data_IF_355535143538
#
_entry.id   IF_355535143538
#
_cell.length_a   1.000
_cell.length_b   1.000
_cell.length_c   1.000
_cell.angle_alpha   90.00
_cell.angle_beta   90.00
_cell.angle_gamma   90.00
#
_symmetry.space_group_name_H-M   'P 1'
#
loop_
_entity.id
_entity.type
_entity.pdbx_description
1 polymer ?
#
# COMPACT_ATOMS: atom_id res chain seq x y z
N UNK A 1 48.99 -2.10 -78.61
CA UNK A 1 48.56 -0.42 -78.59
C UNK A 1 47.93 0.16 -78.06
N UNK A 2 47.27 0.79 -77.57
CA UNK A 2 45.76 2.13 -77.23
C UNK A 2 44.45 1.04 -77.27
N UNK A 3 43.65 0.84 -76.70
CA UNK A 3 42.10 0.78 -77.33
C UNK A 3 41.69 0.75 -76.14
N UNK A 4 40.75 2.38 -76.57
CA UNK A 4 39.88 3.45 -76.04
C UNK A 4 39.10 3.09 -75.12
N UNK A 5 39.07 3.72 -74.22
CA UNK A 5 37.27 3.95 -73.21
C UNK A 5 36.45 4.20 -73.52
N UNK A 6 35.36 3.64 -73.21
CA UNK A 6 34.13 3.87 -73.48
C UNK A 6 33.49 2.90 -72.24
N UNK A 7 32.70 4.65 -71.45
CA UNK A 7 32.51 4.68 -70.51
C UNK A 7 30.83 4.31 -70.19
N UNK A 8 30.29 2.89 -69.70
CA UNK A 8 29.06 2.58 -69.49
C UNK A 8 28.30 3.71 -68.30
N UNK A 9 27.36 4.27 -69.04
CA UNK A 9 26.61 4.41 -67.61
C UNK A 9 25.76 3.07 -66.95
N UNK A 10 25.89 3.40 -65.61
CA UNK A 10 24.96 2.02 -64.58
C UNK A 10 24.01 3.01 -64.32
N UNK A 11 23.00 2.71 -64.78
CA UNK A 11 21.42 3.19 -64.12
C UNK A 11 21.14 2.34 -62.34
N UNK A 12 21.28 3.04 -61.43
CA UNK A 12 21.03 1.82 -59.89
C UNK A 12 19.19 1.89 -59.77
N UNK A 13 18.61 1.29 -60.01
CA UNK A 13 17.29 1.19 -59.49
C UNK A 13 16.97 0.71 -57.89
N UNK A 14 16.99 1.78 -57.44
CA UNK A 14 16.55 0.91 -55.76
C UNK A 14 15.03 0.89 -55.60
N UNK A 15 14.69 -0.65 -55.20
CA UNK A 15 13.63 -1.16 -54.89
C UNK A 15 13.37 -0.72 -53.47
N UNK A 16 12.31 -0.24 -52.92
CA UNK A 16 12.20 -0.12 -52.06
C UNK A 16 11.00 -1.12 -51.42
N UNK A 17 12.09 -2.73 -50.55
CA UNK A 17 11.15 -4.01 -50.04
C UNK A 17 10.43 -3.45 -48.91
N UNK A 18 9.02 -3.20 -48.75
CA UNK A 18 8.29 -2.95 -47.61
C UNK A 18 8.65 -4.06 -46.82
N UNK A 19 9.28 -4.11 -45.78
CA UNK A 19 9.03 -5.08 -44.35
C UNK A 19 7.46 -4.94 -43.64
N UNK A 20 6.88 -5.96 -44.28
CA UNK A 20 5.10 -5.99 -43.70
C UNK A 20 5.91 -6.46 -42.36
N UNK A 21 6.72 -5.80 -41.01
CA UNK A 21 6.82 -7.09 -40.01
C UNK A 21 5.00 -6.89 -39.30
N UNK A 22 4.65 -8.71 -39.46
CA UNK A 22 3.51 -9.13 -38.56
C UNK A 22 4.21 -9.05 -37.32
N UNK A 23 3.59 -8.15 -36.56
CA UNK A 23 3.57 -7.86 -35.08
C UNK A 23 2.87 -9.00 -34.54
N UNK A 24 3.21 -10.50 -34.22
CA UNK A 24 2.52 -11.19 -33.49
C UNK A 24 2.62 -10.48 -32.37
N UNK A 25 1.14 -10.04 -32.08
CA UNK A 25 1.28 -9.63 -30.37
C UNK A 25 0.95 -11.35 -29.65
N UNK A 26 2.17 -11.53 -29.02
CA UNK A 26 2.16 -12.16 -28.28
C UNK A 26 1.90 -11.57 -27.16
N UNK A 27 1.02 -11.54 -26.55
CA UNK A 27 0.37 -11.17 -24.76
C UNK A 27 0.51 -12.53 -24.60
N UNK A 28 1.74 -13.06 -24.44
CA UNK A 28 1.50 -13.69 -23.24
C UNK A 28 1.05 -13.40 -21.77
N UNK A 29 -0.52 -13.87 -22.16
CA UNK A 29 -0.75 -13.70 -20.55
C UNK A 29 0.33 -14.51 -19.77
N UNK A 30 0.81 -14.03 -18.59
CA UNK A 30 1.37 -14.99 -18.05
C UNK A 30 0.41 -15.82 -17.30
N UNK A 31 0.54 -17.23 -17.68
CA UNK A 31 -0.81 -18.13 -16.35
C UNK A 31 -0.27 -17.97 -15.61
N UNK A 32 -1.30 -17.16 -14.69
CA UNK A 32 -1.78 -17.08 -13.32
C UNK A 32 -1.51 -18.15 -13.15
N UNK A 33 -0.76 -18.62 -11.66
CA UNK A 33 -1.02 -20.57 -11.61
C UNK A 33 -2.34 -20.82 -11.22
N UNK A 34 -2.62 -21.64 -11.19
CA UNK A 34 -4.15 -22.11 -11.34
C UNK A 34 -4.40 -22.62 -9.55
N UNK A 35 -3.79 -21.67 -8.88
CA UNK A 35 -3.61 -21.27 -7.31
C UNK A 35 -5.35 -20.16 -6.98
N UNK A 36 -5.71 -20.45 -6.39
CA UNK A 36 -6.78 -20.11 -5.36
C UNK A 36 -5.79 -19.24 -4.39
N UNK A 37 -5.69 -18.16 -4.67
CA UNK A 37 -4.92 -16.95 -3.74
C UNK A 37 -5.79 -16.82 -2.61
N UNK A 38 -5.55 -16.87 -1.55
CA UNK A 38 -5.74 -16.51 -0.42
C UNK A 38 -5.14 -15.73 0.11
N UNK A 39 -6.17 -15.24 1.21
CA UNK A 39 -5.24 -13.72 1.89
C UNK A 39 -6.32 -13.39 3.13
N UNK A 40 -4.87 -12.67 4.36
CA UNK A 40 -5.52 -11.88 5.77
C UNK A 40 -6.10 -10.57 5.27
N UNK A 41 -6.69 -9.93 5.63
CA UNK A 41 -7.25 -8.87 6.40
C UNK A 41 -8.20 -8.18 7.28
N UNK A 42 -7.47 -7.18 7.94
CA UNK A 42 -8.32 -6.65 9.08
C UNK A 42 -9.71 -6.32 9.10
N UNK A 43 -10.40 -6.65 9.97
CA UNK A 43 -12.02 -6.33 10.00
C UNK A 43 -12.58 -4.65 10.33
N UNK A 44 -12.58 -4.12 9.55
CA UNK A 44 -13.25 -2.58 9.60
C UNK A 44 -14.67 -2.63 10.24
N UNK A 45 -14.92 -3.51 11.18
CA UNK A 45 -16.17 -3.52 11.72
C UNK A 45 -15.68 -3.03 13.34
N UNK A 46 -14.33 -3.02 13.60
CA UNK A 46 -13.90 -2.58 15.21
C UNK A 46 -13.38 -1.49 15.33
N UNK A 47 -13.81 -0.64 16.41
CA UNK A 47 -13.34 0.46 16.84
C UNK A 47 -12.29 0.85 17.02
N UNK A 48 -11.55 -0.05 17.61
CA UNK A 48 -9.81 -0.36 17.07
C UNK A 48 -9.44 -1.54 16.22
N UNK A 49 -8.29 -1.23 15.96
CA UNK A 49 -7.34 -1.97 15.26
C UNK A 49 -6.96 -3.72 16.31
N UNK A 50 -6.54 -3.01 17.12
CA UNK A 50 -6.61 -4.01 18.46
C UNK A 50 -7.65 -5.10 18.96
N UNK A 51 -8.76 -4.82 18.87
CA UNK A 51 -9.61 -5.83 18.92
C UNK A 51 -10.43 -6.15 17.33
N UNK A 52 -9.66 -5.76 16.46
CA UNK A 52 -10.36 -6.42 15.08
C UNK A 52 -10.10 -7.36 14.82
N UNK A 53 -11.23 -8.64 14.40
CA UNK A 53 -11.11 -9.79 13.93
C UNK A 53 -10.15 -10.04 12.54
N UNK A 54 -9.68 -10.85 12.71
CA UNK A 54 -8.97 -11.22 11.20
C UNK A 54 -9.78 -12.15 10.39
N UNK A 55 -10.05 -11.78 9.38
CA UNK A 55 -10.78 -12.63 8.19
C UNK A 55 -9.79 -13.22 7.14
N UNK A 56 -10.48 -14.14 7.00
CA UNK A 56 -9.64 -15.02 6.21
C UNK A 56 -10.81 -15.17 4.69
N UNK A 57 -9.51 -14.61 3.40
CA UNK A 57 -10.59 -14.56 2.14
C UNK A 57 -9.95 -15.78 1.41
N UNK A 58 -10.75 -16.11 -0.12
CA UNK A 58 -10.22 -16.82 -1.01
C UNK A 58 -10.51 -16.08 -2.17
N UNK A 59 -10.37 -16.26 -3.16
CA UNK A 59 -10.19 -15.72 -4.56
C UNK A 59 -9.91 -14.14 -5.23
N UNK A 60 -10.81 -13.50 -5.97
CA UNK A 60 -12.02 -14.06 -6.96
C UNK A 60 -11.57 -15.25 -7.51
N UNK A 61 -12.98 -16.24 -7.50
CA UNK A 61 -13.19 -16.42 -9.19
C UNK A 61 -11.96 -17.81 -9.17
N UNK A 62 -12.25 -18.61 -8.05
CA UNK A 62 -11.24 -19.78 -8.58
C UNK A 62 -12.12 -21.10 -9.22
N UNK A 63 -11.53 -21.61 -10.02
CA UNK A 63 -11.72 -22.51 -10.85
C UNK A 63 -11.60 -23.85 -10.29
N UNK A 64 -10.42 -23.65 -8.83
CA UNK A 64 -10.49 -25.15 -8.10
C UNK A 64 -9.99 -24.52 -6.90
N UNK A 65 -10.87 -24.52 -6.38
CA UNK A 65 -10.97 -23.69 -4.89
C UNK A 65 -10.03 -24.84 -4.05
N UNK A 66 -9.73 -23.89 -3.13
CA UNK A 66 -9.03 -25.02 -1.94
C UNK A 66 -10.17 -25.74 -1.32
N UNK A 67 -9.52 -27.43 -0.89
CA UNK A 67 -10.64 -27.72 0.15
C UNK A 67 -10.86 -27.33 1.27
N UNK A 68 -9.85 -26.99 2.02
CA UNK A 68 -9.66 -26.27 3.45
C UNK A 68 -8.79 -25.01 3.71
N UNK A 69 -8.70 -23.56 4.45
CA UNK A 69 -7.58 -23.10 4.64
C UNK A 69 -7.32 -23.08 6.11
N UNK A 70 -6.34 -22.96 6.39
CA UNK A 70 -5.81 -23.16 8.03
C UNK A 70 -5.30 -21.90 8.31
N UNK A 71 -5.25 -20.92 9.16
CA UNK A 71 -4.65 -19.98 10.34
C UNK A 71 -3.50 -20.30 11.09
N UNK A 72 -2.60 -20.11 11.28
CA UNK A 72 -1.62 -20.14 12.26
C UNK A 72 -1.24 -19.22 12.92
N UNK A 73 -0.66 -18.81 13.95
CA UNK A 73 0.67 -18.01 15.05
C UNK A 73 1.55 -18.19 14.90
N UNK A 74 2.50 -19.81 13.77
CA UNK A 74 3.63 -20.14 13.91
C UNK A 74 3.61 -20.30 12.03
N UNK A 75 4.74 -20.11 11.85
CA UNK A 75 5.34 -20.15 10.40
C UNK A 75 5.03 -21.75 9.94
N UNK A 76 3.89 -22.00 9.41
CA UNK A 76 3.96 -23.87 8.96
C UNK A 76 5.47 -24.00 8.58
N UNK A 77 6.01 -23.51 7.73
CA UNK A 77 7.09 -23.93 7.26
C UNK A 77 8.41 -24.49 8.22
N UNK A 78 8.20 -23.95 9.57
CA UNK A 78 8.99 -24.29 10.56
C UNK A 78 8.42 -24.47 11.40
N UNK A 79 7.09 -25.12 11.79
CA UNK A 79 6.61 -25.48 12.94
C UNK A 79 5.35 -26.39 12.78
N UNK A 80 5.06 -27.74 13.55
CA UNK A 80 4.30 -28.50 13.24
C UNK A 80 3.00 -28.22 14.18
N UNK A 81 3.02 -26.70 14.76
CA UNK A 81 1.33 -26.40 15.55
C UNK A 81 0.73 -26.20 14.04
N UNK A 82 -0.36 -26.69 14.65
CA UNK A 82 -1.73 -27.20 14.47
C UNK A 82 -2.69 -25.44 14.21
N UNK A 83 -3.44 -25.66 13.03
CA UNK A 83 -4.10 -24.27 12.85
C UNK A 83 -4.67 -23.82 13.85
N UNK A 84 -4.79 -22.77 14.34
CA UNK A 84 -6.06 -22.03 15.03
C UNK A 84 -7.16 -21.68 14.50
N UNK A 85 -7.58 -21.74 13.47
CA UNK A 85 -8.41 -21.30 12.53
C UNK A 85 -8.71 -22.74 11.61
N UNK A 86 -9.24 -23.67 11.41
CA UNK A 86 -9.62 -24.37 9.89
C UNK A 86 -10.93 -23.97 9.31
N UNK A 87 -10.81 -23.36 8.04
CA UNK A 87 -12.18 -23.05 6.82
C UNK A 87 -12.52 -24.33 6.52
N UNK A 88 -13.90 -24.99 5.75
CA UNK A 88 -13.96 -25.23 4.76
C UNK A 88 -14.34 -24.66 3.61
N UNK A 89 -13.86 -24.64 2.51
CA UNK A 89 -14.03 -23.95 1.40
C UNK A 89 -15.16 -24.41 0.79
N UNK A 90 -15.53 -25.90 0.60
CA UNK A 90 -16.83 -26.63 0.31
C UNK A 90 -17.16 -26.19 -1.43
N UNK A 91 -16.14 -25.90 -2.74
CA UNK A 91 -15.84 -25.75 -3.00
C UNK A 91 -16.28 -24.13 -4.31
N UNK A 92 -16.88 -23.19 -2.87
CA UNK A 92 -16.88 -22.05 -3.38
C UNK A 92 -15.80 -20.97 -3.95
N UNK A 93 -15.93 -20.59 -5.02
CA UNK A 93 -14.79 -19.88 -5.95
C UNK A 93 -14.38 -18.67 -5.45
N UNK A 94 -15.02 -18.46 -4.13
CA UNK A 94 -14.50 -16.62 -3.65
C UNK A 94 -15.11 -16.88 -2.28
N UNK A 95 -14.85 -16.10 -1.12
CA UNK A 95 -15.51 -15.79 -0.29
C UNK A 95 -14.33 -15.56 1.08
N UNK A 96 -15.23 -15.13 2.46
CA UNK A 96 -14.65 -14.82 3.38
C UNK A 96 -15.09 -15.57 4.74
N UNK A 97 -14.37 -15.33 5.69
CA UNK A 97 -14.72 -15.79 6.96
C UNK A 97 -13.79 -14.89 7.87
N UNK A 98 -14.68 -14.24 8.82
CA UNK A 98 -14.26 -13.82 9.90
C UNK A 98 -14.55 -14.30 11.38
N UNK A 99 -12.83 -14.44 11.49
CA UNK A 99 -12.53 -15.34 13.14
C UNK A 99 -12.61 -14.84 13.69
N UNK A 100 -12.76 -15.87 15.30
CA UNK A 100 -12.75 -15.17 16.58
C UNK A 100 -10.97 -14.70 16.89
N UNK A 101 -10.28 -15.05 15.78
CA UNK A 101 -8.83 -14.19 16.56
C UNK A 101 -8.65 -13.02 15.82
N UNK A 102 -8.54 -12.13 17.25
CA UNK A 102 -8.13 -10.72 17.11
C UNK A 102 -7.00 -10.21 16.57
N UNK A 103 -6.70 -9.42 15.95
CA UNK A 103 -5.75 -8.80 15.61
C UNK A 103 -4.35 -8.53 16.74
N UNK A 104 -5.08 -7.81 17.52
CA UNK A 104 -4.45 -7.17 19.24
C UNK A 104 -3.34 -6.74 18.84
N UNK A 105 -1.99 -6.48 19.66
CA UNK A 105 -1.26 -5.58 20.29
C UNK A 105 -0.09 -5.86 19.44
N UNK A 106 0.26 -5.38 18.38
CA UNK A 106 1.53 -5.62 17.39
C UNK A 106 2.18 -4.35 17.27
N UNK A 107 3.59 -4.52 17.48
CA UNK A 107 4.43 -3.72 16.71
C UNK A 107 4.65 -4.30 15.19
N UNK A 108 4.95 -3.31 14.75
CA UNK A 108 5.09 -3.19 13.09
C UNK A 108 6.59 -4.14 13.12
N UNK A 109 6.64 -5.16 12.09
CA UNK A 109 7.59 -6.22 11.92
C UNK A 109 8.49 -5.46 11.09
N UNK A 110 9.80 -6.43 11.52
CA UNK A 110 10.65 -5.96 10.28
C UNK A 110 11.73 -4.55 11.04
N UNK A 111 11.72 -4.13 12.19
CA UNK A 111 11.99 -3.16 12.60
C UNK A 111 11.58 -2.12 12.12
N UNK A 112 10.06 -1.56 11.35
CA UNK A 112 9.25 -0.87 11.06
C UNK A 112 8.48 0.17 11.86
N UNK A 113 8.83 -0.59 13.69
CA UNK A 113 7.88 0.30 14.78
C UNK A 113 8.68 1.88 14.54
N UNK A 114 7.53 2.98 14.17
CA UNK A 114 7.88 4.10 15.12
C UNK A 114 9.33 4.45 16.08
N UNK A 115 9.40 3.72 16.81
CA UNK A 115 10.49 4.12 17.83
C UNK A 115 11.66 3.19 17.65
N UNK A 116 11.71 1.67 16.55
CA UNK A 116 13.11 1.22 16.15
C UNK A 116 13.61 2.31 15.23
N UNK A 117 12.85 2.13 14.11
CA UNK A 117 13.19 3.33 12.88
C UNK A 117 14.41 5.02 13.73
N UNK A 118 13.98 5.35 14.51
CA UNK A 118 14.32 6.40 15.26
C UNK A 118 15.95 6.08 16.02
N UNK A 119 16.23 4.63 16.07
CA UNK A 119 17.31 3.90 16.73
C UNK A 119 18.18 3.42 15.59
N UNK A 120 17.34 2.37 14.67
CA UNK A 120 17.90 1.80 13.98
C UNK A 120 17.33 1.93 12.13
N UNK A 121 18.15 1.76 11.12
CA UNK A 121 17.48 1.60 10.30
C UNK A 121 17.30 0.50 9.84
N UNK A 122 15.57 0.38 8.99
CA UNK A 122 15.39 -0.63 8.56
C UNK A 122 16.15 -1.45 6.96
N UNK A 123 16.33 -2.51 7.57
CA UNK A 123 17.00 -2.96 6.35
C UNK A 123 15.25 -3.23 4.99
N UNK A 124 16.09 -2.51 3.92
CA UNK A 124 14.37 -2.71 2.76
C UNK A 124 14.71 -4.10 2.37
N UNK A 125 13.34 -4.96 2.09
CA UNK A 125 13.28 -6.41 2.13
C UNK A 125 12.46 -6.27 0.48
N UNK A 126 12.82 -7.12 -0.16
CA UNK A 126 12.14 -7.33 -1.83
C UNK A 126 10.83 -8.02 -0.95
N UNK A 127 10.54 -8.66 -0.24
CA UNK A 127 9.39 -9.76 -0.11
C UNK A 127 9.02 -9.26 1.04
N UNK A 128 7.66 -9.09 1.41
CA UNK A 128 6.60 -9.04 2.60
C UNK A 128 7.23 -9.20 3.98
N UNK A 129 6.53 -8.44 4.61
CA UNK A 129 7.23 -8.75 6.57
C UNK A 129 6.09 -8.97 6.88
N UNK A 130 6.24 -10.40 7.71
CA UNK A 130 4.72 -10.88 8.73
C UNK A 130 4.56 -10.37 9.93
N UNK A 131 2.94 -10.53 10.38
CA UNK A 131 2.61 -9.60 11.59
C UNK A 131 2.76 -11.22 12.43
N UNK A 132 3.28 -12.72 11.96
CA UNK A 132 3.04 -13.66 12.82
C UNK A 132 1.72 -14.22 12.37
N UNK A 133 0.89 -14.31 11.92
CA UNK A 133 -0.37 -14.93 11.21
C UNK A 133 -0.09 -15.36 9.74
N UNK A 134 -0.09 -16.50 9.45
CA UNK A 134 0.57 -17.41 8.26
C UNK A 134 -1.32 -17.93 7.62
N UNK A 135 -1.35 -17.80 6.69
CA UNK A 135 -2.32 -19.03 5.88
C UNK A 135 -1.88 -19.75 4.92
N UNK A 136 -2.35 -20.66 5.00
CA UNK A 136 -2.26 -22.28 3.93
C UNK A 136 -3.46 -22.56 3.45
N UNK A 137 -3.31 -22.98 1.67
CA UNK A 137 -4.78 -23.62 1.72
C UNK A 137 -3.95 -25.33 0.96
N UNK A 138 -4.89 -26.03 1.15
CA UNK A 138 -4.71 -27.46 0.63
C UNK A 138 -6.13 -27.76 -0.17
N UNK A 139 -5.41 -29.06 -1.17
CA UNK A 139 -6.42 -29.41 -2.08
C UNK A 139 -6.89 -30.79 -1.72
N UNK A 140 -7.55 -31.59 -2.32
CA UNK A 140 -7.84 -32.94 -1.62
C UNK A 140 -7.37 -33.92 -1.65
N UNK A 141 -6.27 -33.73 -2.01
CA UNK A 141 -5.50 -34.69 -1.64
C UNK A 141 -4.01 -34.38 -0.25
N UNK A 142 -4.81 -33.39 0.18
CA UNK A 142 -3.96 -32.87 1.36
C UNK A 142 -2.80 -32.21 1.27
N UNK A 143 -2.92 -31.80 -0.33
CA UNK A 143 -1.47 -30.66 -0.60
C UNK A 143 -1.71 -29.93 -0.59
N UNK A 144 -0.43 -28.85 -0.22
CA UNK A 144 -0.02 -27.43 0.07
C UNK A 144 -0.29 -26.81 -1.27
N UNK A 145 -1.22 -25.95 -1.38
CA UNK A 145 -1.47 -25.25 -2.55
C UNK A 145 -1.10 -23.61 -2.74
N UNK A 146 -1.39 -22.79 -2.04
CA UNK A 146 -0.63 -21.70 -0.97
C UNK A 146 -0.53 -21.13 0.19
N UNK A 147 0.34 -20.45 0.62
CA UNK A 147 1.13 -20.18 1.41
C UNK A 147 0.94 -18.63 1.58
N UNK A 148 0.24 -17.78 2.10
CA UNK A 148 0.73 -16.19 3.27
C UNK A 148 0.21 -16.06 4.43
N UNK A 149 1.38 -14.46 4.60
CA UNK A 149 0.64 -14.22 6.12
C UNK A 149 0.40 -12.48 5.50
N UNK A 150 -0.49 -12.46 7.12
CA UNK A 150 -0.60 -10.98 7.20
C UNK A 150 0.37 -10.53 7.26
N UNK A 151 0.87 -8.71 6.60
CA UNK A 151 2.03 -8.78 5.80
C UNK A 151 1.84 -6.92 6.08
N UNK A 152 3.10 -6.49 6.33
CA UNK A 152 2.90 -5.27 5.58
C UNK A 152 4.06 -4.94 4.46
N UNK A 153 3.98 -4.48 3.39
CA UNK A 153 4.87 -4.19 1.99
C UNK A 153 5.51 -2.42 2.36
N UNK A 154 6.17 -1.96 2.97
CA UNK A 154 6.85 -0.97 3.29
C UNK A 154 7.20 0.00 2.14
N UNK A 155 8.14 -0.78 0.58
CA UNK A 155 8.42 -0.81 -0.12
C UNK A 155 8.03 -1.36 -1.48
N UNK A 156 6.65 -1.33 -1.52
CA UNK A 156 5.66 -2.25 -2.67
C UNK A 156 6.16 -2.13 -4.03
N UNK A 157 5.96 -0.20 -4.05
CA UNK A 157 6.10 0.02 -5.47
C UNK A 157 7.71 -0.19 -6.06
N UNK A 158 8.69 0.41 -5.13
CA UNK A 158 10.02 -0.49 -5.38
C UNK A 158 10.22 -1.79 -5.25
N UNK A 159 9.36 -2.56 -5.44
CA UNK A 159 9.96 -4.28 -5.51
C UNK A 159 8.90 -4.76 -6.39
N UNK A 160 7.58 -4.23 -6.75
CA UNK A 160 6.85 -4.59 -8.12
C UNK A 160 7.62 -4.21 -9.09
N UNK A 161 7.69 -5.61 -9.94
CA UNK A 161 8.36 -5.20 -11.42
C UNK A 161 7.40 -4.57 -12.39
N UNK A 162 7.56 -3.84 -12.85
CA UNK A 162 6.99 -2.93 -14.06
C UNK A 162 5.95 -2.21 -14.07
N UNK A 163 5.88 -1.76 -12.57
CA UNK A 163 5.07 -0.55 -12.12
C UNK A 163 6.39 0.92 -12.46
N UNK A 164 7.35 1.08 -12.76
CA UNK A 164 7.91 1.79 -13.39
C UNK A 164 7.59 2.19 -14.65
N UNK A 165 6.86 1.36 -15.86
CA UNK A 165 6.13 1.86 -16.51
C UNK A 165 4.81 2.23 -16.87
N UNK A 166 3.69 1.86 -15.87
CA UNK A 166 2.76 2.35 -15.90
C UNK A 166 2.72 3.81 -15.35
N UNK A 167 1.69 4.40 -16.19
CA UNK A 167 1.57 5.92 -16.13
C UNK A 167 0.43 5.95 -14.94
N UNK A 168 0.99 7.30 -13.76
CA UNK A 168 0.03 7.33 -13.02
C UNK A 168 -1.51 6.78 -12.76
N UNK A 169 -2.25 7.63 -13.60
CA UNK A 169 -3.36 7.64 -14.42
C UNK A 169 -3.97 5.73 -14.41
N UNK A 170 -3.13 5.14 -14.09
CA UNK A 170 -3.11 3.42 -14.66
C UNK A 170 -3.12 2.99 -13.76
N UNK A 171 -2.10 3.29 -12.67
CA UNK A 171 -1.77 2.73 -11.43
C UNK A 171 -3.09 3.21 -10.31
N UNK A 172 -3.22 1.49 -9.86
CA UNK A 172 -3.89 1.20 -8.33
C UNK A 172 -3.24 2.14 -7.54
N UNK A 173 -3.70 3.21 -6.50
CA UNK A 173 -2.91 3.81 -5.36
C UNK A 173 -3.63 3.67 -3.71
N UNK A 174 -3.27 2.82 -3.25
CA UNK A 174 -4.03 2.77 -2.07
C UNK A 174 -4.07 4.10 -1.18
N UNK A 175 -5.35 5.41 -1.01
CA UNK A 175 -5.30 5.89 -0.69
C UNK A 175 -6.40 5.99 0.94
N UNK A 176 -6.35 7.19 1.74
CA UNK A 176 -6.90 7.15 3.02
C UNK A 176 -7.60 8.68 3.00
N UNK A 177 -9.22 8.79 3.22
CA UNK A 177 -9.46 9.85 3.28
C UNK A 177 -9.49 10.54 4.71
N UNK A 178 -9.23 11.88 4.79
CA UNK A 178 -8.44 12.78 6.06
C UNK A 178 -7.62 11.86 7.01
N UNK A 179 -6.35 11.52 5.92
CA UNK A 179 -5.44 10.56 6.52
C UNK A 179 -4.90 10.86 8.05
N UNK A 180 -5.01 12.33 8.10
CA UNK A 180 -4.55 13.36 9.50
C UNK A 180 -5.34 12.85 10.37
N UNK A 181 -6.93 12.32 10.45
CA UNK A 181 -7.58 12.41 11.73
C UNK A 181 -7.76 11.71 12.50
N UNK A 182 -6.65 10.88 12.51
CA UNK A 182 -6.47 9.70 13.91
C UNK A 182 -6.33 10.31 15.24
N UNK A 183 -6.64 9.54 16.16
CA UNK A 183 -6.42 9.58 17.71
C UNK A 183 -5.18 9.85 18.13
N UNK A 184 -4.66 11.03 18.74
CA UNK A 184 -3.15 11.37 19.35
C UNK A 184 -3.58 11.22 20.71
N UNK A 185 -1.78 11.21 21.31
CA UNK A 185 -2.06 11.12 22.95
C UNK A 185 -2.62 12.59 23.14
N UNK A 186 -2.51 13.22 22.22
CA UNK A 186 -3.00 14.89 22.51
C UNK A 186 -4.27 15.60 22.80
N UNK A 187 -4.95 14.47 22.02
CA UNK A 187 -6.48 14.49 21.47
C UNK A 187 -7.43 13.34 21.88
N UNK A 188 -6.85 12.18 22.62
CA UNK A 188 -7.52 10.94 23.04
C UNK A 188 -8.41 11.29 24.83
N UNK A 189 -8.26 12.41 25.17
CA UNK A 189 -9.59 13.03 25.88
C UNK A 189 -10.64 13.57 25.05
N UNK A 190 -10.59 14.20 23.90
CA UNK A 190 -11.30 15.01 23.09
C UNK A 190 -12.56 13.58 22.86
N UNK A 191 -13.73 13.89 23.47
CA UNK A 191 -15.47 13.62 23.66
C UNK A 191 -15.62 13.47 22.26
N UNK A 192 -15.47 14.87 21.89
CA UNK A 192 -16.37 15.33 20.15
C UNK A 192 -15.17 14.70 19.01
N UNK A 193 -14.14 14.86 18.99
CA UNK A 193 -13.63 14.38 17.96
C UNK A 193 -13.22 12.76 18.10
N UNK A 194 -13.82 12.08 19.24
CA UNK A 194 -14.15 10.27 19.25
C UNK A 194 -15.63 10.05 18.03
N UNK A 195 -16.22 10.99 18.31
CA UNK A 195 -17.83 11.43 17.63
C UNK A 195 -17.58 11.56 16.66
N UNK A 196 -17.27 12.79 15.84
CA UNK A 196 -17.14 12.92 14.64
C UNK A 196 -15.68 13.49 14.00
N UNK A 197 -14.58 13.28 14.56
CA UNK A 197 -13.59 14.48 14.32
C UNK A 197 -12.57 13.12 13.90
N UNK A 198 -12.28 11.43 14.39
CA UNK A 198 -11.37 10.64 13.61
C UNK A 198 -12.39 9.95 12.51
N UNK A 199 -11.29 9.48 11.46
CA UNK A 199 -11.48 8.89 10.25
C UNK A 199 -11.08 7.69 10.04
N UNK A 200 -9.38 7.97 10.35
CA UNK A 200 -8.25 6.70 10.33
C UNK A 200 -8.18 6.38 12.23
N UNK A 201 -7.93 4.73 11.61
CA UNK A 201 -7.77 4.22 13.19
C UNK A 201 -6.32 4.10 13.48
N UNK A 202 -5.41 4.17 12.69
CA UNK A 202 -4.15 4.29 12.86
C UNK A 202 -2.98 5.34 12.70
N UNK A 203 -2.05 5.64 12.77
CA UNK A 203 -1.18 6.94 12.38
C UNK A 203 -0.92 7.15 11.18
N UNK A 204 -0.47 8.44 10.48
CA UNK A 204 0.52 8.15 9.40
C UNK A 204 1.46 7.46 8.89
N UNK A 205 1.92 7.14 10.29
CA UNK A 205 3.32 5.85 9.76
C UNK A 205 3.29 5.06 9.53
N UNK A 206 2.34 4.47 10.73
CA UNK A 206 0.95 2.82 10.54
C UNK A 206 0.99 2.86 8.90
N UNK A 207 0.19 3.91 8.27
CA UNK A 207 -0.58 3.77 7.33
C UNK A 207 -0.05 3.83 5.82
N UNK A 208 1.31 4.26 6.09
CA UNK A 208 2.71 4.40 5.14
C UNK A 208 3.07 3.20 5.06
N UNK A 209 3.71 2.41 6.59
CA UNK A 209 4.11 0.82 6.05
C UNK A 209 3.48 -0.14 5.68
N UNK A 210 2.02 0.14 6.11
CA UNK A 210 0.91 -0.82 5.65
C UNK A 210 0.90 -0.98 3.99
N UNK A 211 1.47 0.10 3.48
CA UNK A 211 1.24 0.21 1.92
C UNK A 211 0.22 1.23 1.13
N UNK A 212 -0.16 2.23 1.95
CA UNK A 212 -1.00 3.51 1.64
C UNK A 212 0.25 4.47 1.35
N UNK A 213 -0.37 5.07 -0.22
CA UNK A 213 0.35 5.58 -0.81
C UNK A 213 -0.17 7.49 -1.10
N UNK A 214 -1.17 7.22 -1.07
CA UNK A 214 -1.96 8.53 -1.53
C UNK A 214 -2.93 8.93 0.13
N UNK A 215 -2.28 10.41 0.30
CA UNK A 215 -2.70 10.82 1.44
C UNK A 215 -3.57 11.92 1.40
N UNK A 216 -4.41 12.06 1.85
CA UNK A 216 -5.62 13.14 1.92
C UNK A 216 -5.94 14.52 2.87
N UNK A 217 -5.40 15.40 3.10
CA UNK A 217 -5.26 16.24 3.82
C UNK A 217 -6.19 17.45 3.88
N UNK A 218 -6.92 18.00 4.95
CA UNK A 218 -7.45 19.64 4.58
C UNK A 218 -7.07 19.87 5.90
N UNK A 219 -6.09 21.31 5.40
CA UNK A 219 -5.54 22.23 6.28
C UNK A 219 -6.19 23.50 6.75
N UNK A 220 -5.47 23.59 8.05
CA UNK A 220 -6.56 24.91 8.74
C UNK A 220 -5.13 25.54 9.37
N UNK A 221 -4.94 27.28 9.16
CA UNK A 221 -4.33 27.61 9.75
C UNK A 221 -4.88 28.55 11.02
N UNK A 222 -3.85 28.52 12.09
CA UNK A 222 -4.04 29.35 13.00
C UNK A 222 -3.04 29.99 14.03
N UNK A 223 -2.31 30.55 14.42
CA UNK A 223 -1.69 31.39 14.45
C UNK A 223 -1.18 30.88 16.27
N UNK A 224 -0.49 30.16 16.51
CA UNK A 224 0.29 30.10 18.07
C UNK A 224 1.38 31.27 18.32
N UNK A 225 0.98 31.43 19.84
CA UNK A 225 1.97 32.58 20.71
C UNK A 225 3.25 31.66 20.30
N UNK A 226 3.71 30.82 20.53
CA UNK A 226 5.54 30.21 20.01
C UNK A 226 5.38 30.27 18.37
N UNK A 227 4.57 30.30 17.64
CA UNK A 227 4.68 30.29 16.38
C UNK A 227 5.06 29.09 15.53
N UNK A 228 5.22 27.01 16.57
CA UNK A 228 5.68 26.30 15.97
C UNK A 228 4.13 25.45 16.00
N UNK A 229 3.30 25.92 15.73
CA UNK A 229 2.17 24.90 15.80
C UNK A 229 0.71 25.95 14.98
N UNK A 230 1.59 26.20 13.67
CA UNK A 230 0.01 27.01 12.75
C UNK A 230 -0.48 26.58 12.53
N UNK A 231 -0.09 25.44 11.67
CA UNK A 231 -0.40 24.36 10.66
C UNK A 231 -1.01 23.20 11.40
N UNK A 232 -2.79 22.83 11.18
CA UNK A 232 -3.74 22.15 11.83
C UNK A 232 -4.47 20.99 10.45
N UNK A 233 -4.56 19.81 10.95
CA UNK A 233 -5.18 18.74 10.14
C UNK A 233 -6.58 19.16 10.44
N UNK A 234 -7.26 19.28 9.68
CA UNK A 234 -8.66 19.47 10.03
C UNK A 234 -9.76 18.34 9.26
N UNK A 235 -10.66 18.59 10.07
CA UNK A 235 -11.62 17.27 9.32
C UNK A 235 -12.89 18.49 9.67
N UNK A 236 -13.72 18.88 8.75
CA UNK A 236 -14.47 19.95 8.37
C UNK A 236 -13.53 21.07 9.13
N UNK A 237 -14.56 21.88 10.03
CA UNK A 237 -14.27 22.76 11.58
C UNK A 237 -13.38 22.41 12.19
N UNK A 238 -12.77 21.01 12.69
CA UNK A 238 -12.55 20.78 13.78
C UNK A 238 -10.79 20.52 13.44
N UNK A 239 -9.81 20.70 14.55
CA UNK A 239 -9.00 20.77 14.66
C UNK A 239 -8.37 19.43 15.48
N UNK A 240 -7.76 18.63 14.84
CA UNK A 240 -7.47 17.10 14.93
C UNK A 240 -6.11 16.82 15.51
N UNK A 241 -5.12 17.50 14.76
CA UNK A 241 -3.85 17.29 15.17
C UNK A 241 -2.68 18.31 14.18
N UNK A 242 -1.74 18.32 14.85
CA UNK A 242 -0.83 19.47 14.22
C UNK A 242 -0.24 19.36 13.22
N UNK A 243 0.44 19.60 11.76
CA UNK A 243 0.63 19.09 10.59
C UNK A 243 2.37 18.95 10.86
N UNK A 244 2.65 19.99 11.19
CA UNK A 244 4.17 19.33 11.09
C UNK A 244 4.58 18.18 11.39
N UNK A 245 4.55 17.31 12.91
CA UNK A 245 4.57 15.89 12.83
C UNK A 245 4.33 14.76 11.90
N UNK A 246 3.39 14.98 11.08
CA UNK A 246 2.94 14.58 10.20
C UNK A 246 3.71 14.43 9.25
N UNK A 247 4.15 15.84 8.75
CA UNK A 247 4.66 15.69 7.97
C UNK A 247 6.75 15.05 7.57
N UNK A 248 7.04 15.31 8.91
CA UNK A 248 8.21 14.78 9.47
C UNK A 248 8.59 13.23 9.17
N UNK A 249 6.77 12.85 10.14
CA UNK A 249 6.65 11.54 9.59
C UNK A 249 6.63 10.55 7.77
N UNK A 250 6.08 11.38 7.55
CA UNK A 250 6.09 10.88 5.70
C UNK A 250 7.36 11.42 5.47
N UNK A 251 7.94 12.28 5.72
CA UNK A 251 9.63 12.54 4.94
C UNK A 251 10.42 11.13 5.34
N UNK A 252 10.51 10.73 6.63
CA UNK A 252 11.18 10.31 7.24
C UNK A 252 10.77 8.50 6.48
N UNK A 253 9.66 8.28 6.47
CA UNK A 253 9.06 7.29 5.35
C UNK A 253 9.97 7.35 4.35
N UNK A 254 9.63 8.20 3.40
CA UNK A 254 10.49 8.35 2.23
C UNK A 254 11.90 8.14 2.07
N UNK A 255 12.74 8.87 2.92
CA UNK A 255 13.95 8.28 3.07
C UNK A 255 14.01 7.01 3.42
N UNK A 256 13.66 6.29 4.14
CA UNK A 256 13.81 5.21 4.36
C UNK A 256 13.54 4.08 3.30
N UNK A 257 12.18 4.82 2.75
CA UNK A 257 11.74 3.02 2.02
C UNK A 257 11.90 3.11 0.47
N UNK A 258 12.12 4.51 0.04
CA UNK A 258 12.28 5.60 -1.23
C UNK A 258 11.46 5.23 -2.38
N UNK A 259 10.10 5.33 -1.27
CA UNK A 259 8.39 5.07 -2.31
C UNK A 259 8.19 6.77 -2.62
N UNK A 260 7.30 6.59 -3.40
CA UNK A 260 6.68 7.72 -3.76
C UNK A 260 5.56 7.94 -2.50
N UNK A 261 5.28 8.88 -2.11
CA UNK A 261 4.04 9.16 -1.31
C UNK A 261 3.19 10.09 -2.12
N UNK A 262 2.28 10.38 -2.42
CA UNK A 262 1.35 11.49 -2.93
C UNK A 262 0.37 12.36 -1.75
N UNK A 263 0.62 13.64 -1.65
CA UNK A 263 0.12 14.48 -0.96
C UNK A 263 -1.20 15.05 -1.17
N UNK A 264 -2.33 15.02 -1.22
CA UNK A 264 -3.63 15.53 -1.35
C UNK A 264 -3.97 16.89 -0.58
N UNK A 265 -3.88 17.95 -0.84
CA UNK A 265 -4.27 19.21 -0.19
C UNK A 265 -5.62 19.48 -0.47
N UNK A 266 -6.79 18.46 0.24
CA UNK A 266 -7.43 19.02 -0.58
C UNK A 266 -8.56 20.42 -0.51
N UNK A 267 -8.34 20.57 0.68
CA UNK A 267 -9.24 21.80 1.41
C UNK A 267 -8.52 22.74 2.14
N UNK A 268 -8.70 23.85 2.31
CA UNK A 268 -8.12 25.24 3.24
C UNK A 268 -9.66 25.82 4.26
N UNK A 269 -10.53 25.36 4.89
CA UNK A 269 -11.40 25.15 5.51
C UNK A 269 -11.18 26.33 6.96
N UNK A 270 -9.82 26.49 6.93
CA UNK A 270 -9.74 27.54 8.54
C UNK A 270 -8.74 28.74 8.23
N UNK A 271 -8.49 29.75 8.01
CA UNK A 271 -7.42 30.29 7.78
C UNK A 271 -6.81 31.34 6.67
N UNK A 272 -7.02 30.65 5.63
CA UNK A 272 -6.37 30.62 4.06
C UNK A 272 -7.24 32.05 3.26
N UNK A 273 -8.30 32.27 3.92
CA UNK A 273 -9.31 33.36 2.93
C UNK A 273 -8.91 34.01 3.42
N UNK A 274 -8.50 35.25 2.12
CA UNK A 274 -7.83 36.34 1.75
C UNK A 274 -6.22 36.55 2.10
N UNK A 275 -5.39 35.18 2.31
CA UNK A 275 -4.44 35.22 2.84
C UNK A 275 -2.97 33.92 2.31
N UNK A 276 -2.77 34.87 0.84
CA UNK A 276 -1.97 33.87 0.42
C UNK A 276 -0.67 33.62 1.17
N UNK A 277 -0.02 34.57 1.87
CA UNK A 277 1.13 34.26 2.71
C UNK A 277 0.95 33.09 3.55
N UNK A 278 -0.51 32.43 3.75
CA UNK A 278 -0.10 31.52 4.29
C UNK A 278 -0.25 30.17 3.34
N UNK A 279 -0.62 30.23 2.40
CA UNK A 279 -0.20 29.22 1.04
C UNK A 279 1.13 29.31 1.28
N UNK A 280 2.26 30.30 0.82
CA UNK A 280 3.61 30.28 0.83
C UNK A 280 3.98 29.89 1.92
N UNK A 281 3.60 30.20 3.45
CA UNK A 281 3.90 29.58 4.47
C UNK A 281 4.07 27.90 4.65
N UNK A 282 2.65 27.47 4.20
CA UNK A 282 2.61 26.16 4.12
C UNK A 282 3.18 25.67 2.99
N UNK A 283 4.19 25.80 1.99
CA UNK A 283 4.74 25.53 0.73
C UNK A 283 6.09 25.19 1.67
N UNK A 284 6.49 26.23 2.23
CA UNK A 284 7.80 26.16 2.73
C UNK A 284 8.02 25.17 3.67
N UNK A 285 7.27 24.69 4.30
CA UNK A 285 7.10 23.32 5.50
C UNK A 285 7.55 21.75 4.52
N UNK A 286 7.26 21.66 3.24
CA UNK A 286 6.73 21.12 2.34
C UNK A 286 8.57 20.38 1.99
#
# INVERSE_FOLDING_TARGET
MSWEIRRLVVVVVVVVAMCTVMVTRYAEAASTPDTCPIYLTISAMARNIEEAQLVINWGPGCENPPTWIGLYTENPALSDAPPIVKVLVEGEPSGQVMSEVRFGRHKLPGGWSHEQVLQRIPKRKTKPICFGYYLTSYDQQDQLQYFDCLKIQPNWMFTEPGLANITLKDLFLPGTHCSGCYQTRANVGNVFLKKIGFRQSVDIWSQLVYGVRYLDFSIGYQPSHNGTRNFWIMNEHFRVAPLLPILQDIRRFVILSEETVFLDFRRFPLGFHNNPDQHAALLALL
#
